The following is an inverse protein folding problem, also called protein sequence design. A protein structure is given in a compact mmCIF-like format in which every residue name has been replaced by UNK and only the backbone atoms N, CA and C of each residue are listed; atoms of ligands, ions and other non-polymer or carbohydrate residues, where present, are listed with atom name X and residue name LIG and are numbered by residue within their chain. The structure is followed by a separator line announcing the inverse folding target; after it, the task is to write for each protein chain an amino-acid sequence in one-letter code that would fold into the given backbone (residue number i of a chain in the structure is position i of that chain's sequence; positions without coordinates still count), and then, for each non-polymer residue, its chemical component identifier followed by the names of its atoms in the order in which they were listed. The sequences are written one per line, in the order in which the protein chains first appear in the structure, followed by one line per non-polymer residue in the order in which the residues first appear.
data_IF_263731764314
#
_entry.id   IF_263731764314
#
_cell.length_a   1.000
_cell.length_b   1.000
_cell.length_c   1.000
_cell.angle_alpha   90.00
_cell.angle_beta   90.00
_cell.angle_gamma   90.00
#
_symmetry.space_group_name_H-M   'P 1'
#
loop_
_entity.id
_entity.type
_entity.pdbx_description
1 polymer ?
#
# COMPACT_ATOMS: atom_id res chain seq x y z
N UNK A 1 18.51 13.64 15.14
CA UNK A 1 17.88 12.97 16.48
C UNK A 1 16.54 13.21 16.65
N UNK A 2 16.07 11.74 16.23
CA UNK A 2 14.50 11.13 16.45
C UNK A 2 14.40 11.39 17.95
N UNK A 3 13.12 12.30 18.38
CA UNK A 3 13.15 12.55 19.61
C UNK A 3 12.35 11.70 20.35
N UNK A 4 11.93 11.26 19.96
CA UNK A 4 11.51 9.72 20.95
C UNK A 4 11.12 8.20 20.13
N UNK A 5 12.16 7.80 19.37
CA UNK A 5 12.24 6.50 18.73
C UNK A 5 11.25 5.60 19.42
N UNK A 6 11.15 5.21 20.25
CA UNK A 6 10.67 3.98 21.28
C UNK A 6 8.99 4.79 21.21
N UNK A 7 8.76 6.54 21.09
CA UNK A 7 6.83 6.79 21.28
C UNK A 7 5.94 6.06 20.04
N UNK A 8 6.88 6.21 18.75
CA UNK A 8 6.09 6.18 17.46
C UNK A 8 6.19 4.88 17.52
N UNK A 9 7.13 3.74 17.86
CA UNK A 9 7.07 2.26 17.74
C UNK A 9 5.92 1.75 18.64
N UNK A 10 6.18 2.10 19.99
CA UNK A 10 5.11 1.63 21.06
C UNK A 10 3.69 1.62 20.36
N UNK A 11 3.34 3.46 19.89
CA UNK A 11 2.08 4.28 19.92
C UNK A 11 1.15 3.72 18.46
N UNK A 12 1.93 3.58 17.69
CA UNK A 12 1.70 3.38 16.11
C UNK A 12 2.04 1.73 15.87
N UNK A 13 3.04 1.25 15.99
CA UNK A 13 3.33 -0.47 15.45
C UNK A 13 2.90 -1.28 16.18
N UNK A 14 3.12 -1.33 17.96
CA UNK A 14 2.81 -2.32 18.79
C UNK A 14 0.84 -2.31 19.27
N UNK A 15 0.68 -1.26 19.40
CA UNK A 15 -0.87 -1.40 19.30
C UNK A 15 -1.72 -1.04 18.18
N UNK A 16 -1.18 -0.60 17.23
CA UNK A 16 -2.15 -0.75 15.74
C UNK A 16 -2.02 -1.72 15.16
N UNK A 17 -0.66 -2.67 15.10
CA UNK A 17 -0.51 -4.33 14.47
C UNK A 17 -0.67 -5.27 15.59
N UNK A 18 -0.18 -4.92 16.70
CA UNK A 18 -0.29 -6.09 17.76
C UNK A 18 -1.62 -6.44 18.77
N UNK A 19 -1.69 -4.84 19.00
CA UNK A 19 -2.87 -4.70 19.96
C UNK A 19 -1.87 -5.21 21.46
N UNK A 20 -0.45 -5.30 21.68
CA UNK A 20 -0.19 -6.00 22.99
C UNK A 20 1.38 -4.51 22.84
N UNK A 21 1.16 -4.11 23.89
CA UNK A 21 2.40 -2.82 24.08
C UNK A 21 3.82 -3.01 24.23
N UNK A 22 3.86 -4.45 24.67
CA UNK A 22 4.98 -5.19 25.02
C UNK A 22 5.43 -6.50 24.52
N UNK A 23 5.81 -6.35 23.25
CA UNK A 23 6.48 -7.21 22.23
C UNK A 23 7.66 -7.96 22.61
N UNK A 24 8.51 -7.89 23.94
CA UNK A 24 9.86 -8.14 24.01
C UNK A 24 9.04 -8.88 25.48
N UNK A 25 8.20 -9.29 25.73
CA UNK A 25 8.26 -10.03 27.04
C UNK A 25 7.41 -11.19 26.44
N UNK A 26 6.85 -11.04 25.15
CA UNK A 26 5.95 -11.92 24.55
C UNK A 26 7.21 -13.13 24.05
N UNK A 27 7.89 -12.72 23.21
CA UNK A 27 8.67 -13.54 22.08
C UNK A 27 9.99 -13.74 22.48
N UNK A 28 10.71 -12.74 23.67
CA UNK A 28 12.06 -13.46 23.80
C UNK A 28 13.21 -12.59 22.51
N UNK A 29 14.16 -12.13 23.43
CA UNK A 29 14.66 -11.20 22.32
C UNK A 29 15.79 -11.79 21.15
N UNK A 30 15.79 -12.78 20.80
CA UNK A 30 16.14 -13.39 19.25
C UNK A 30 14.60 -12.69 18.18
N UNK A 31 13.55 -13.36 18.87
CA UNK A 31 12.36 -13.03 18.03
C UNK A 31 12.47 -11.52 17.59
N UNK A 32 12.38 -10.54 18.65
CA UNK A 32 12.28 -9.15 18.77
C UNK A 32 13.38 -8.95 17.55
N UNK A 33 14.49 -9.74 17.50
CA UNK A 33 15.45 -8.71 16.47
C UNK A 33 14.80 -9.43 15.36
N UNK A 34 14.67 -10.54 15.41
CA UNK A 34 14.14 -10.69 13.71
C UNK A 34 12.81 -9.95 13.70
N UNK A 35 11.85 -9.55 14.62
CA UNK A 35 10.11 -9.03 14.04
C UNK A 35 11.45 -7.59 13.44
N UNK A 36 12.01 -7.14 13.96
CA UNK A 36 12.84 -5.27 13.81
C UNK A 36 13.49 -5.36 12.46
N UNK A 37 14.03 -6.02 12.03
CA UNK A 37 14.61 -6.51 10.76
C UNK A 37 13.83 -6.41 10.05
N UNK A 38 12.70 -7.47 10.06
CA UNK A 38 11.71 -7.61 9.01
C UNK A 38 10.72 -6.13 8.71
N UNK A 39 11.03 -5.69 9.89
CA UNK A 39 9.87 -4.14 10.07
C UNK A 39 11.04 -3.13 9.24
N UNK A 40 12.32 -2.99 9.35
CA UNK A 40 13.37 -2.15 8.88
C UNK A 40 13.02 -2.80 7.13
N UNK A 41 13.10 -4.02 6.88
CA UNK A 41 13.03 -4.21 5.68
C UNK A 41 11.98 -4.26 4.98
N UNK A 42 10.79 -4.31 5.61
CA UNK A 42 9.32 -3.63 5.07
C UNK A 42 9.57 -2.01 4.81
N UNK A 43 10.13 -1.46 5.95
CA UNK A 43 10.29 -0.40 5.31
C UNK A 43 10.83 0.33 4.68
N UNK A 44 12.25 -0.41 4.10
CA UNK A 44 12.83 0.18 3.04
C UNK A 44 12.08 -0.17 1.89
N UNK A 45 11.47 -1.78 1.69
CA UNK A 45 10.54 -1.66 0.79
C UNK A 45 9.89 -0.80 -0.22
N UNK A 46 8.87 -0.29 1.35
CA UNK A 46 7.66 0.60 1.25
C UNK A 46 8.33 2.30 0.47
N UNK A 47 9.17 2.66 1.19
CA UNK A 47 9.84 4.24 0.26
C UNK A 47 10.21 3.97 -0.85
N UNK A 48 10.97 2.52 -1.69
CA UNK A 48 10.80 2.09 -3.12
C UNK A 48 10.31 2.33 -3.90
N UNK A 49 8.98 1.23 -3.26
CA UNK A 49 7.45 1.46 -3.74
C UNK A 49 6.56 2.55 -3.93
N UNK A 50 6.98 3.61 -2.64
CA UNK A 50 6.16 4.90 -3.00
C UNK A 50 6.82 6.14 -3.91
N UNK A 51 8.11 5.26 -4.15
CA UNK A 51 9.37 6.31 -5.06
C UNK A 51 9.03 5.79 -6.43
N UNK A 52 8.64 4.60 -6.71
CA UNK A 52 8.56 4.00 -8.26
C UNK A 52 7.00 5.34 -8.25
N UNK A 53 6.16 4.17 -7.51
CA UNK A 53 4.20 5.42 -7.39
C UNK A 53 4.10 6.65 -7.72
N UNK A 54 5.41 7.44 -7.48
CA UNK A 54 5.52 8.95 -7.67
C UNK A 54 5.56 8.95 -8.96
N UNK A 55 6.72 8.14 -9.15
CA UNK A 55 7.52 8.49 -10.75
C UNK A 55 6.02 8.29 -11.58
N UNK A 56 5.27 6.84 -11.73
CA UNK A 56 4.48 6.43 -12.53
C UNK A 56 3.12 7.93 -12.24
N UNK A 57 2.55 8.58 -11.16
CA UNK A 57 2.01 9.57 -11.14
C UNK A 57 2.84 10.90 -11.31
N UNK A 58 3.51 10.75 -11.72
CA UNK A 58 4.16 12.28 -12.20
C UNK A 58 4.15 12.20 -13.99
N UNK A 59 4.42 11.04 -14.37
CA UNK A 59 4.56 10.57 -15.41
C UNK A 59 3.26 10.23 -16.25
N UNK A 60 3.37 9.00 -17.07
CA UNK A 60 2.46 8.32 -17.36
C UNK A 60 0.98 9.07 -16.73
N UNK A 61 0.71 8.48 -16.07
CA UNK A 61 -0.97 8.78 -15.02
C UNK A 61 -0.75 10.35 -15.06
N UNK A 62 -0.23 11.40 -14.45
CA UNK A 62 -0.25 12.87 -15.23
C UNK A 62 -0.67 13.14 -16.96
N UNK A 63 0.02 12.19 -17.74
CA UNK A 63 -0.12 12.34 -18.86
C UNK A 63 -1.53 11.92 -19.37
N UNK A 64 -2.32 11.44 -18.71
CA UNK A 64 -3.44 10.80 -19.10
C UNK A 64 -3.26 9.27 -19.73
N UNK A 65 -2.40 9.08 -19.45
CA UNK A 65 -1.65 7.60 -20.18
C UNK A 65 -2.73 6.41 -19.71
N UNK A 66 -3.19 5.24 -20.36
CA UNK A 66 -4.38 4.54 -19.73
C UNK A 66 -2.88 3.41 -18.67
N UNK A 67 -1.70 3.22 -19.32
CA UNK A 67 -1.24 2.46 -18.60
C UNK A 67 -0.40 2.64 -17.32
N UNK A 68 -0.28 4.14 -17.29
CA UNK A 68 -0.41 4.40 -15.85
C UNK A 68 -1.29 4.50 -14.68
N UNK A 69 -2.66 4.60 -15.05
CA UNK A 69 -3.82 3.85 -14.61
C UNK A 69 -3.79 2.61 -14.29
N UNK A 70 -3.68 1.54 -15.32
CA UNK A 70 -3.70 0.30 -14.98
C UNK A 70 -2.56 -0.14 -13.87
N UNK A 71 -1.29 0.41 -14.03
CA UNK A 71 0.41 0.29 -13.17
C UNK A 71 -0.14 0.53 -11.97
N UNK A 72 -0.85 1.84 -11.56
CA UNK A 72 -1.49 2.26 -10.15
C UNK A 72 -2.47 1.20 -9.32
N UNK A 73 -3.16 0.91 -10.48
CA UNK A 73 -4.17 0.00 -10.13
C UNK A 73 -4.30 -1.46 -9.91
N UNK A 74 -3.54 -1.78 -10.61
CA UNK A 74 -2.58 -3.38 -10.30
C UNK A 74 -2.23 -3.37 -9.40
N UNK A 75 -1.07 -2.44 -8.93
CA UNK A 75 0.25 -1.90 -8.25
C UNK A 75 -0.99 -2.45 -6.73
N UNK A 76 -2.08 -1.35 -6.60
CA UNK A 76 -3.11 -1.57 -5.34
C UNK A 76 -3.51 -2.65 -4.92
N UNK A 77 -4.63 -2.76 -5.96
CA UNK A 77 -5.32 -4.48 -6.08
C UNK A 77 -4.57 -5.42 -6.10
N UNK A 78 -3.56 -5.97 -6.33
CA UNK A 78 -2.80 -6.82 -5.80
C UNK A 78 -2.23 -7.15 -4.53
N UNK A 79 -1.56 -6.02 -4.11
CA UNK A 79 -0.59 -5.64 -3.07
C UNK A 79 -2.29 -5.92 -1.72
N UNK A 80 -3.01 -5.43 -1.89
CA UNK A 80 -4.68 -5.60 -0.91
C UNK A 80 -4.80 -7.06 -1.05
N UNK A 81 -4.78 -7.71 -2.15
CA UNK A 81 -5.64 -9.48 -2.01
C UNK A 81 -4.15 -10.36 -1.36
N UNK A 82 -3.26 -10.10 -1.92
CA UNK A 82 -2.16 -10.73 -1.54
C UNK A 82 -1.95 -10.39 0.01
N UNK A 83 -1.80 -9.09 0.51
CA UNK A 83 -1.37 -8.88 2.42
C UNK A 83 -2.72 -9.21 3.29
N UNK A 84 -3.70 -8.73 2.19
CA UNK A 84 -4.77 -8.89 3.08
C UNK A 84 -5.45 -10.66 3.17
N UNK A 85 -4.92 -11.76 2.39
CA UNK A 85 -5.24 -12.68 2.02
C UNK A 85 -4.12 -13.44 3.00
N UNK A 86 -3.07 -12.84 3.17
CA UNK A 86 -2.45 -13.64 4.39
C UNK A 86 -2.56 -13.34 5.54
N UNK A 87 -3.01 -12.09 5.49
CA UNK A 87 -3.28 -11.70 7.08
C UNK A 87 -4.34 -12.89 8.01
N UNK A 88 -5.49 -12.80 6.91
CA UNK A 88 -6.71 -13.84 7.46
C UNK A 88 -6.26 -14.71 7.72
N UNK A 89 -5.51 -15.43 6.86
CA UNK A 89 -5.11 -17.08 6.96
C UNK A 89 -4.10 -16.89 7.85
N UNK A 90 -3.13 -16.44 8.86
CA UNK A 90 -2.58 -16.64 9.57
C UNK A 90 -3.10 -15.91 11.02
N UNK A 91 -3.96 -15.37 10.83
CA UNK A 91 -5.16 -15.14 12.60
C UNK A 91 -4.78 -13.55 12.51
N UNK A 92 -4.30 -12.99 11.50
CA UNK A 92 -4.18 -11.52 12.04
C UNK A 92 -5.15 -10.28 11.18
N UNK A 93 -6.39 -10.95 11.20
CA UNK A 93 -7.89 -9.96 10.23
C UNK A 93 -7.87 -8.71 10.67
N UNK A 94 -6.76 -7.97 12.07
CA UNK A 94 -6.84 -6.67 12.39
C UNK A 94 -6.62 -5.92 10.82
N UNK A 95 -5.03 -6.47 10.73
CA UNK A 95 -4.68 -5.89 9.22
C UNK A 95 -5.12 -5.81 8.25
N UNK A 96 -6.17 -7.15 8.03
CA UNK A 96 -6.72 -6.98 7.03
C UNK A 96 -7.75 -5.73 6.98
N UNK A 97 -8.64 -5.94 8.14
CA UNK A 97 -9.29 -4.62 8.02
C UNK A 97 -8.76 -2.97 7.69
N UNK A 98 -7.20 -2.83 8.25
CA UNK A 98 -6.58 -1.50 8.29
C UNK A 98 -6.36 -1.67 6.81
N UNK A 99 -5.68 -2.84 6.04
CA UNK A 99 -5.39 -3.03 4.36
C UNK A 99 -6.92 -2.17 3.74
N UNK A 100 -7.97 -2.85 3.77
CA UNK A 100 -9.54 -2.41 3.94
C UNK A 100 -9.64 -1.17 3.85
N UNK A 101 -9.63 -0.34 4.56
CA UNK A 101 -9.74 0.95 4.79
C UNK A 101 -8.61 1.62 3.77
N UNK A 102 -7.18 2.01 3.40
CA UNK A 102 -6.00 2.15 2.50
C UNK A 102 -6.98 2.13 1.45
N UNK A 103 -7.15 0.50 1.30
CA UNK A 103 -7.54 0.37 -0.39
C UNK A 103 -8.78 1.05 -0.56
N UNK A 104 -9.51 1.18 -0.24
CA UNK A 104 -10.85 2.14 -0.17
C UNK A 104 -10.35 3.64 -0.25
N UNK A 105 -9.14 4.23 0.68
CA UNK A 105 -8.58 5.63 0.30
C UNK A 105 -8.49 5.48 -1.14
N UNK A 106 -7.78 4.44 -1.57
CA UNK A 106 -6.98 4.64 -2.88
C UNK A 106 -7.98 4.28 -4.10
N UNK A 107 -9.14 3.57 -4.10
CA UNK A 107 -9.78 3.21 -4.55
C UNK A 107 -10.93 4.84 -4.95
N UNK A 108 -11.17 5.50 -4.18
CA UNK A 108 -11.85 6.60 -4.40
C UNK A 108 -11.74 7.34 -5.17
N UNK A 109 -10.42 7.77 -5.37
CA UNK A 109 -9.91 8.80 -6.32
C UNK A 109 -9.43 7.52 -7.79
N UNK A 110 -8.79 7.00 -7.82
CA UNK A 110 -8.72 6.01 -8.80
C UNK A 110 -10.18 5.91 -9.93
N UNK A 111 -10.82 5.48 -9.23
CA UNK A 111 -12.70 5.13 -9.83
C UNK A 111 -13.18 6.43 -10.41
N UNK A 112 -12.73 7.65 -9.97
CA UNK A 112 -13.09 9.65 -10.03
C UNK A 112 -12.34 9.71 -11.04
N UNK A 113 -11.19 8.83 -11.36
CA UNK A 113 -10.39 9.65 -12.17
C UNK A 113 -10.23 8.38 -13.79
N UNK A 114 -11.19 7.35 -13.96
CA UNK A 114 -11.49 6.10 -14.53
C UNK A 114 -11.78 6.92 -16.01
N UNK A 115 -12.85 7.51 -16.02
CA UNK A 115 -13.44 7.93 -17.07
C UNK A 115 -12.12 9.25 -17.80
N UNK A 116 -11.56 10.04 -17.27
CA UNK A 116 -10.26 10.50 -18.10
C UNK A 116 -8.87 10.21 -18.73
N UNK A 117 -9.06 8.59 -18.17
CA UNK A 117 -8.06 7.68 -18.81
C UNK A 117 -8.47 6.67 -19.98
N UNK A 118 -10.07 6.73 -19.58
CA UNK A 118 -10.46 5.68 -20.78
C UNK A 118 -11.57 6.33 -21.82
N UNK A 119 -11.98 7.74 -21.85
CA UNK A 119 -13.22 8.62 -22.60
C UNK A 119 -12.28 8.84 -23.87
N UNK A 120 -11.05 9.36 -23.86
CA UNK A 120 -10.39 9.81 -24.89
C UNK A 120 -10.21 9.29 -26.29
N UNK A 121 -9.49 7.43 -25.90
CA UNK A 121 -8.94 6.41 -26.87
C UNK A 121 -10.23 5.81 -27.56
N UNK A 122 -11.55 6.42 -27.40
CA UNK A 122 -12.63 5.88 -27.81
C UNK A 122 -13.12 6.68 -28.78
N UNK A 123 -13.10 7.63 -28.73
CA UNK A 123 -12.86 9.09 -30.01
C UNK A 123 -12.54 8.57 -31.22
N UNK A 124 -10.95 8.49 -30.48
CA UNK A 124 -10.17 8.06 -31.99
C UNK A 124 -9.95 6.50 -32.31
N UNK A 125 -11.19 6.08 -32.21
CA UNK A 125 -10.93 4.47 -32.59
C UNK A 125 -11.74 4.68 -33.05
N UNK A 126 -13.23 5.31 -33.04
CA UNK A 126 -14.16 5.81 -33.81
C UNK A 126 -13.89 6.55 -35.18
N UNK A 127 -12.79 7.68 -34.89
CA UNK A 127 -12.43 8.41 -36.17
C UNK A 127 -11.57 7.73 -37.27
N UNK A 128 -11.25 6.29 -37.10
CA UNK A 128 -10.07 5.74 -37.64
C UNK A 128 -11.01 4.87 -38.54
N UNK A 129 -12.01 4.35 -38.03
CA UNK A 129 -13.08 3.55 -38.80
C UNK A 129 -14.29 4.46 -39.97
N UNK A 130 -14.63 5.24 -39.71
CA UNK A 130 -15.05 6.26 -40.69
C UNK A 130 -14.42 6.94 -41.69
#
# INVERSE_FOLDING_TARGET
MVIAPNLLQQLLFDVMFFFEAQMQTVFGDTATLYILFIYRLLGAVMIAWMISLLFILAGPFRQGQREGWYAVTASIVVWFLIDSGFSISTGFWQNAVFNTILFVLFLIPLAATYHHFHDVSNSKKLDSIV
#
